data_IF_032766448228
#
_entry.id   IF_032766448228
#
_cell.length_a   1.000
_cell.length_b   1.000
_cell.length_c   1.000
_cell.angle_alpha   90.00
_cell.angle_beta   90.00
_cell.angle_gamma   90.00
#
_symmetry.space_group_name_H-M   'P 1'
#
loop_
_entity.id
_entity.type
_entity.pdbx_description
1 polymer ?
#
# COMPACT_ATOMS: atom_id res chain seq x y z
N UNK A 1 4.94 -4.87 13.94
CA UNK A 1 5.52 -5.72 14.18
C UNK A 1 4.88 -6.68 14.71
N UNK A 2 4.51 -6.79 16.39
CA UNK A 2 4.22 -7.88 17.37
C UNK A 2 2.61 -7.97 16.84
N UNK A 3 1.46 -7.45 16.78
CA UNK A 3 0.01 -7.89 16.40
C UNK A 3 -0.02 -9.66 15.16
N UNK A 4 1.20 -9.05 14.53
CA UNK A 4 1.70 -10.58 13.56
C UNK A 4 0.84 -9.63 12.16
N UNK A 5 0.68 -8.93 11.81
CA UNK A 5 -0.14 -8.10 10.56
C UNK A 5 0.75 -8.00 9.67
N UNK A 6 0.72 -8.57 8.50
CA UNK A 6 1.51 -8.26 6.54
C UNK A 6 1.27 -6.69 6.16
N UNK A 7 2.09 -6.60 5.65
CA UNK A 7 1.75 -5.10 4.47
C UNK A 7 1.45 -5.47 3.00
N UNK A 8 0.75 -4.59 2.72
CA UNK A 8 0.37 -4.61 0.98
C UNK A 8 0.88 -3.14 0.57
N UNK A 9 1.27 -2.62 -0.29
CA UNK A 9 1.64 -1.26 -0.24
C UNK A 9 1.97 -0.99 -2.06
N UNK A 10 2.23 0.03 -2.40
CA UNK A 10 2.11 0.11 -4.22
C UNK A 10 3.45 0.09 -4.24
N UNK A 11 4.80 -0.63 -3.53
CA UNK A 11 5.82 -0.96 -4.13
C UNK A 11 7.10 -0.11 -4.10
N UNK A 12 6.78 0.82 -3.84
CA UNK A 12 8.13 2.22 -3.98
C UNK A 12 8.95 2.19 -2.99
N UNK A 13 10.44 2.00 -3.39
CA UNK A 13 11.36 1.49 -1.78
C UNK A 13 12.00 3.11 -1.82
N UNK A 14 11.07 4.44 -1.91
CA UNK A 14 11.58 5.67 -1.30
C UNK A 14 10.88 6.14 -0.03
N UNK A 15 11.46 7.25 0.31
CA UNK A 15 11.09 7.98 1.64
C UNK A 15 10.10 6.36 2.48
N UNK A 16 8.65 7.48 2.85
CA UNK A 16 8.02 6.34 3.93
C UNK A 16 7.53 5.18 3.89
N UNK A 17 7.04 4.78 2.40
CA UNK A 17 6.83 3.46 1.78
C UNK A 17 7.95 2.82 1.95
N UNK A 18 9.45 2.99 1.73
CA UNK A 18 10.44 2.10 1.90
C UNK A 18 10.79 1.84 3.44
N UNK A 19 10.82 2.75 4.43
CA UNK A 19 11.35 2.78 5.81
C UNK A 19 9.68 1.72 6.22
N UNK A 20 9.13 1.90 5.61
CA UNK A 20 7.54 0.98 6.25
C UNK A 20 7.90 -0.24 5.71
N UNK A 21 8.27 -0.70 5.04
CA UNK A 21 8.05 -2.14 4.16
C UNK A 21 9.91 -2.95 4.70
N UNK A 22 10.77 -1.75 4.70
CA UNK A 22 11.60 -2.52 5.96
C UNK A 22 11.40 -2.88 7.41
N UNK A 23 11.02 -1.80 8.25
CA UNK A 23 10.10 -2.13 9.67
C UNK A 23 9.06 -3.09 9.55
N UNK A 24 8.20 -3.71 8.84
CA UNK A 24 7.75 -4.97 8.55
C UNK A 24 8.46 -6.20 8.40
N UNK A 25 9.53 -5.60 7.18
CA UNK A 25 10.62 -7.00 7.02
C UNK A 25 11.13 -6.91 7.97
N UNK A 26 12.11 -6.64 8.71
CA UNK A 26 12.79 -6.69 9.80
C UNK A 26 12.01 -7.78 10.83
N UNK A 27 10.67 -7.07 10.87
CA UNK A 27 9.60 -8.07 11.92
C UNK A 27 9.58 -9.15 11.54
N UNK A 28 10.17 -9.87 10.40
CA UNK A 28 9.72 -10.93 10.06
C UNK A 28 8.36 -11.64 9.66
N UNK A 29 7.75 -10.38 8.63
CA UNK A 29 6.08 -10.73 8.50
C UNK A 29 6.62 -10.08 7.13
N UNK A 30 5.34 -10.82 6.19
CA UNK A 30 5.17 -10.75 4.84
C UNK A 30 4.84 -9.38 4.34
N UNK A 31 5.86 -8.94 2.84
CA UNK A 31 5.48 -7.25 2.73
C UNK A 31 5.22 -7.72 1.04
N UNK A 32 4.32 -6.73 0.62
CA UNK A 32 3.94 -7.56 -0.85
C UNK A 32 3.46 -5.72 -1.26
N UNK A 33 4.84 -5.37 -2.47
CA UNK A 33 4.26 -4.74 -3.44
C UNK A 33 3.87 -4.76 -4.49
N UNK A 34 3.07 -3.88 -4.76
CA UNK A 34 1.79 -4.10 -5.85
C UNK A 34 2.15 -2.95 -6.91
N UNK A 35 2.81 -2.74 -8.01
CA UNK A 35 3.13 -1.95 -8.82
C UNK A 35 3.19 -2.01 -9.81
N UNK A 36 2.42 -0.82 -11.33
CA UNK A 36 2.75 -1.21 -12.52
C UNK A 36 4.19 -0.90 -13.38
N UNK A 37 4.20 -1.68 -14.14
CA UNK A 37 5.43 -1.87 -15.32
C UNK A 37 6.25 -0.54 -15.67
N UNK A 38 4.97 0.39 -15.73
CA UNK A 38 4.96 1.75 -15.94
C UNK A 38 5.67 2.84 -14.80
N UNK A 39 5.76 1.92 -13.38
CA UNK A 39 6.32 3.07 -12.73
C UNK A 39 7.68 2.33 -12.21
N UNK A 40 8.07 1.13 -12.30
CA UNK A 40 9.30 0.57 -11.55
C UNK A 40 10.41 1.70 -12.26
N UNK A 41 10.81 1.61 -12.93
CA UNK A 41 12.15 2.73 -13.18
C UNK A 41 12.14 3.58 -12.59
N UNK A 42 11.29 4.40 -11.97
CA UNK A 42 10.84 5.37 -11.04
C UNK A 42 10.69 5.12 -9.60
N UNK A 43 9.49 4.52 -9.39
CA UNK A 43 9.43 4.06 -7.64
C UNK A 43 10.55 3.19 -6.94
N UNK A 44 11.11 2.27 -7.38
CA UNK A 44 12.04 1.23 -7.50
C UNK A 44 13.70 1.66 -7.84
N UNK A 45 14.41 2.36 -6.78
CA UNK A 45 15.18 2.84 -7.32
C UNK A 45 16.66 2.41 -6.48
N UNK A 46 16.48 0.86 -6.29
CA UNK A 46 17.23 -0.11 -5.37
C UNK A 46 16.55 -1.37 -5.57
N UNK A 47 17.04 -1.88 -4.32
CA UNK A 47 16.15 -3.84 -3.91
C UNK A 47 14.90 -3.29 -3.67
N UNK A 48 14.14 -4.62 -4.10
CA UNK A 48 12.81 -4.40 -3.42
C UNK A 48 12.16 -5.45 -2.58
N UNK A 49 11.99 -4.21 -1.40
CA UNK A 49 12.25 -5.14 0.11
C UNK A 49 10.64 -6.03 -0.16
N UNK A 50 10.96 -7.49 0.36
CA UNK A 50 9.35 -8.30 0.51
C UNK A 50 9.07 -8.66 -1.59
N UNK A 51 7.90 -9.44 -1.52
CA UNK A 51 7.67 -9.74 -3.21
C UNK A 51 7.09 -8.95 -3.58
N UNK A 52 6.95 -8.38 -4.75
CA UNK A 52 6.78 -7.64 -5.80
C UNK A 52 6.02 -8.24 -7.11
N UNK A 53 4.41 -7.93 -6.37
CA UNK A 53 3.82 -7.82 -7.70
C UNK A 53 3.15 -6.84 -9.07
N UNK A 54 4.06 -7.36 -9.92
CA UNK A 54 3.79 -6.29 -11.40
C UNK A 54 2.43 -6.64 -11.90
N UNK A 55 1.92 -5.14 -12.03
CA UNK A 55 0.67 -5.31 -12.99
C UNK A 55 0.50 -4.15 -13.92
N UNK A 56 -0.52 -4.29 -14.72
CA UNK A 56 -0.57 -3.73 -16.43
C UNK A 56 -1.24 -2.38 -16.02
N UNK A 57 -1.45 -1.90 -15.08
CA UNK A 57 -1.71 0.06 -14.79
C UNK A 57 -2.04 0.04 -13.48
N UNK A 58 -2.65 1.14 -13.43
CA UNK A 58 -2.84 1.97 -12.12
C UNK A 58 -4.37 1.69 -11.11
N UNK A 59 -5.18 0.95 -12.30
CA UNK A 59 -6.79 0.95 -11.52
C UNK A 59 -6.34 -0.31 -10.80
N UNK A 60 -5.56 -1.32 -12.11
CA UNK A 60 -4.94 -2.76 -11.35
C UNK A 60 -4.24 -2.66 -10.40
N UNK A 61 -3.58 -2.13 -10.34
CA UNK A 61 -2.65 -1.74 -8.77
C UNK A 61 -3.84 -1.52 -7.60
N UNK A 62 -4.45 -0.59 -7.87
CA UNK A 62 -5.56 0.13 -6.52
C UNK A 62 -6.72 -1.56 -6.43
N UNK A 63 -7.21 -2.28 -7.39
CA UNK A 63 -7.86 -3.24 -7.25
C UNK A 63 -7.42 -4.32 -6.98
N UNK A 64 -5.99 -4.78 -7.28
CA UNK A 64 -5.08 -5.66 -6.72
C UNK A 64 -4.85 -5.49 -4.92
N UNK A 65 -4.32 -4.25 -4.98
CA UNK A 65 -4.19 -3.97 -3.53
C UNK A 65 -5.51 -3.81 -2.92
N UNK A 66 -6.54 -3.33 -3.15
CA UNK A 66 -7.84 -3.76 -2.51
C UNK A 66 -8.40 -4.61 -2.42
N UNK A 67 -8.14 -6.02 -3.13
CA UNK A 67 -8.52 -7.13 -3.09
C UNK A 67 -7.88 -7.77 -1.65
N UNK A 68 -6.44 -7.70 -2.14
CA UNK A 68 -5.44 -8.34 -1.20
C UNK A 68 -5.57 -7.88 0.51
N UNK A 69 -5.65 -6.00 0.52
CA UNK A 69 -5.84 -5.68 1.62
C UNK A 69 -6.99 -6.06 2.37
N UNK A 70 -7.09 -6.20 4.03
CA UNK A 70 -8.34 -6.26 4.85
C UNK A 70 -8.72 -5.16 5.16
N UNK A 71 -7.68 -4.39 6.15
CA UNK A 71 -7.88 -2.74 6.29
C UNK A 71 -6.70 -1.60 5.93
N UNK A 72 -6.93 -0.77 5.60
CA UNK A 72 -6.48 0.49 4.88
C UNK A 72 -6.05 1.83 5.83
N UNK A 73 -4.76 1.86 5.88
CA UNK A 73 -4.63 2.98 6.62
C UNK A 73 -3.74 4.41 5.89
N UNK A 74 -3.66 5.08 6.25
CA UNK A 74 -2.42 6.66 5.90
C UNK A 74 -2.09 6.39 6.81
N UNK A 75 -0.32 6.82 6.62
CA UNK A 75 0.60 7.16 7.43
C UNK A 75 1.04 9.11 6.59
N UNK A 76 2.10 9.03 6.57
CA UNK A 76 2.32 10.22 5.82
C UNK A 76 2.96 10.60 4.23
N UNK A 77 2.91 11.43 3.62
CA UNK A 77 3.32 11.97 2.10
C UNK A 77 2.53 12.61 1.60
N UNK A 78 2.23 12.47 0.06
CA UNK A 78 1.55 13.49 -0.75
C UNK A 78 0.64 13.10 -1.64
N UNK A 79 0.27 13.76 -2.58
CA UNK A 79 -0.79 14.05 -3.66
C UNK A 79 -1.49 12.35 -4.12
N UNK A 80 -0.12 11.58 -4.60
CA UNK A 80 -1.12 10.34 -4.81
C UNK A 80 -1.97 9.46 -3.98
N UNK A 81 -1.13 9.65 -2.61
CA UNK A 81 -2.02 8.84 -1.96
C UNK A 81 -3.09 9.61 -1.45
N UNK A 82 -3.12 11.00 -1.09
CA UNK A 82 -4.68 11.77 -1.60
C UNK A 82 -6.18 11.62 -2.46
N UNK A 83 -5.11 10.81 -3.22
CA UNK A 83 -5.82 9.82 -4.80
C UNK A 83 -6.59 8.44 -4.06
N UNK A 84 -5.57 7.73 -3.56
CA UNK A 84 -5.47 6.40 -2.95
C UNK A 84 -6.56 6.37 -2.16
N UNK A 85 -6.28 7.44 -0.94
CA UNK A 85 -7.24 7.54 0.35
C UNK A 85 -8.93 7.77 -0.50
N UNK A 86 -8.82 8.95 -1.02
CA UNK A 86 -10.16 9.30 -1.94
C UNK A 86 -11.20 8.34 -2.35
N UNK A 87 -10.27 7.57 -3.13
CA UNK A 87 -10.83 6.76 -4.00
C UNK A 87 -11.52 5.56 -2.92
N UNK A 88 -10.34 4.92 -2.00
CA UNK A 88 -11.19 3.91 -0.78
C UNK A 88 -12.23 4.41 -0.41
N UNK A 89 -12.13 5.77 0.04
CA UNK A 89 -13.51 6.40 0.93
C UNK A 89 -14.37 6.40 -0.17
N UNK A 90 -14.75 6.97 -1.34
CA UNK A 90 -15.60 6.58 -1.78
C UNK A 90 -15.98 5.44 -2.15
N UNK A 91 -15.12 3.99 -3.08
CA UNK A 91 -15.59 2.34 -2.55
C UNK A 91 -16.28 2.64 -0.94
N UNK A 92 -15.77 2.99 -0.12
CA UNK A 92 -16.74 2.72 1.19
C UNK A 92 -18.26 3.04 1.24
N UNK A 93 -18.07 4.60 0.32
CA UNK A 93 -19.50 5.05 0.62
C UNK A 93 -20.63 4.65 -0.41
N UNK A 94 -19.92 4.34 -1.50
CA UNK A 94 -20.80 3.36 -2.82
C UNK A 94 -20.61 1.43 -1.97
N UNK A 95 -20.61 1.57 -0.99
CA UNK A 95 -20.99 0.28 -0.59
C UNK A 95 -19.95 -0.74 -1.10
N UNK A 96 -19.45 -0.78 -2.24
CA UNK A 96 -18.58 -1.36 -2.57
C UNK A 96 -17.71 -2.34 -2.02
N UNK A 97 -17.06 -2.09 -0.60
CA UNK A 97 -16.78 -2.89 0.03
C UNK A 97 -17.38 -2.23 1.42
N UNK A 98 -16.87 -2.82 2.73
CA UNK A 98 -16.95 -2.87 4.32
C UNK A 98 -15.48 -2.61 5.32
N UNK A 99 -14.67 -3.26 4.34
CA UNK A 99 -13.54 -2.83 4.89
C UNK A 99 -12.95 -1.71 6.11
N UNK A 100 -12.49 -1.80 6.95
CA UNK A 100 -12.18 -0.70 7.91
C UNK A 100 -11.07 0.24 7.17
N UNK A 101 -11.64 1.62 6.98
CA UNK A 101 -10.79 2.69 6.34
C UNK A 101 -9.84 3.10 7.98
N UNK A 102 -8.69 3.60 8.15
CA UNK A 102 -8.49 4.13 9.37
C UNK A 102 -7.46 5.44 9.15
N UNK A 103 -7.82 6.47 8.57
CA UNK A 103 -6.77 7.51 8.58
C UNK A 103 -5.79 7.84 9.81
N UNK A 104 -4.64 7.81 9.62
CA UNK A 104 -3.74 8.09 11.09
C UNK A 104 -3.15 9.76 10.71
N UNK A 105 -3.45 10.62 11.41
CA UNK A 105 -3.80 11.81 11.08
C UNK A 105 -2.63 12.57 10.03
N UNK A 106 -1.39 12.13 9.05
CA UNK A 106 -0.82 12.64 8.38
C UNK A 106 -0.16 12.55 7.21
N UNK A 107 -1.07 12.12 6.20
CA UNK A 107 -0.99 11.73 4.52
C UNK A 107 -0.38 10.56 3.35
N UNK A 108 -0.13 9.30 4.25
CA UNK A 108 0.75 8.27 3.54
C UNK A 108 0.11 6.78 3.25
N UNK A 109 -0.16 6.13 2.00
CA UNK A 109 -0.90 5.11 2.14
C UNK A 109 -0.43 3.81 2.32
N UNK A 110 -0.84 2.78 3.24
CA UNK A 110 -0.71 1.46 3.60
C UNK A 110 -1.36 0.65 3.60
N UNK A 111 -1.74 -0.27 2.86
CA UNK A 111 -2.98 -1.17 3.25
C UNK A 111 -2.14 -2.53 4.05
N UNK A 112 -3.09 -3.28 5.17
CA UNK A 112 -2.95 -4.18 5.99
C UNK A 112 -3.42 -5.82 5.52
N UNK A 113 -3.29 -6.64 6.13
CA UNK A 113 -3.73 -7.97 5.37
C UNK A 113 -3.86 -8.66 6.87
N UNK A 114 -5.04 -9.04 7.05
CA UNK A 114 -5.07 -10.00 9.02
C UNK A 114 -5.48 -11.21 8.57
#
# INVERSE_FOLDING_TARGET
VERRIDLVYGGGSVGLMGLVSQAVHDGGRHVLGIIPRTLMPREITGESIGEVRTVSDMHQRKAEMARQADAFIALPGGYGTLEELLEVITWAQLGIHRKPVCSIFTFSFVCYKV
#
